data_IF_360661272837
#
_entry.id   IF_360661272837
#
_cell.length_a   1.000
_cell.length_b   1.000
_cell.length_c   1.000
_cell.angle_alpha   90.00
_cell.angle_beta   90.00
_cell.angle_gamma   90.00
#
_symmetry.space_group_name_H-M   'P 1'
#
loop_
_entity.id
_entity.type
_entity.pdbx_description
1 polymer ?
#
# COMPACT_ATOMS: atom_id res chain seq x y z
N UNK A 1 -23.91 -7.76 5.22
CA UNK A 1 -22.26 -7.89 4.71
C UNK A 1 -21.46 -6.26 4.24
N UNK A 2 -20.47 -6.31 4.89
CA UNK A 2 -19.93 -5.36 4.55
C UNK A 2 -18.73 -5.47 3.67
N UNK A 3 -17.69 -4.15 3.04
CA UNK A 3 -16.62 -4.24 2.36
C UNK A 3 -15.80 -2.93 2.46
N UNK A 4 -14.56 -3.39 3.04
CA UNK A 4 -13.58 -2.21 3.43
C UNK A 4 -12.46 -1.92 2.57
N UNK A 5 -11.58 -0.93 2.19
CA UNK A 5 -10.72 -0.81 1.35
C UNK A 5 -9.45 -0.20 2.34
N UNK A 6 -8.47 -1.52 2.20
CA UNK A 6 -6.98 -0.40 2.80
C UNK A 6 -6.49 0.00 1.53
N UNK A 7 -6.37 1.29 1.65
CA UNK A 7 -5.11 2.05 0.42
C UNK A 7 -4.36 2.71 0.96
N UNK A 8 -3.05 1.96 0.76
CA UNK A 8 -1.88 2.66 1.21
C UNK A 8 -0.68 2.82 0.24
N UNK A 9 -0.50 3.80 0.68
CA UNK A 9 0.68 4.57 0.06
C UNK A 9 2.15 4.91 0.63
N UNK A 10 2.99 5.33 0.08
CA UNK A 10 4.25 6.13 0.07
C UNK A 10 4.26 7.67 0.22
N UNK A 11 4.43 7.96 1.12
CA UNK A 11 4.65 9.72 1.14
C UNK A 11 5.55 10.16 2.50
N UNK A 12 6.22 11.59 2.40
CA UNK A 12 6.81 11.52 3.26
C UNK A 12 8.07 10.54 3.87
N UNK A 13 8.75 9.91 3.17
CA UNK A 13 9.20 8.59 3.98
C UNK A 13 8.66 7.57 4.93
N UNK A 14 7.37 7.46 4.66
CA UNK A 14 6.95 6.68 5.98
C UNK A 14 5.28 6.02 4.84
N UNK A 15 4.88 4.87 5.48
CA UNK A 15 3.79 4.07 4.55
C UNK A 15 2.44 4.90 5.60
N UNK A 16 2.23 5.11 4.66
CA UNK A 16 0.42 5.61 5.34
C UNK A 16 -0.82 4.93 4.78
N UNK A 17 -2.01 4.72 5.50
CA UNK A 17 -2.96 4.68 4.76
C UNK A 17 -3.83 5.76 4.66
N UNK A 18 -5.02 5.62 3.80
CA UNK A 18 -5.90 6.71 3.31
C UNK A 18 -7.08 6.35 4.11
N UNK A 19 -7.89 6.91 5.21
CA UNK A 19 -8.79 7.24 5.92
C UNK A 19 -10.22 8.19 5.61
N UNK A 20 -11.19 7.60 6.33
CA UNK A 20 -12.47 8.64 6.36
C UNK A 20 -12.79 8.93 7.27
N UNK A 21 -13.01 9.89 7.46
CA UNK A 21 -14.43 9.94 8.65
C UNK A 21 -15.69 9.18 8.58
N UNK A 22 -15.19 8.22 9.71
CA UNK A 22 -16.73 7.68 9.77
C UNK A 22 -17.96 8.24 10.62
N UNK A 23 -19.39 8.44 11.02
CA UNK A 23 -20.34 8.69 10.99
C UNK A 23 -20.30 8.99 12.58
N UNK A 24 -19.54 7.68 13.46
CA UNK A 24 -19.36 7.57 14.95
C UNK A 24 -18.08 8.55 15.65
N UNK A 25 -17.35 9.33 14.69
CA UNK A 25 -16.37 10.11 14.67
C UNK A 25 -14.99 9.66 14.77
N UNK A 26 -14.98 8.50 14.89
CA UNK A 26 -13.59 8.02 14.27
C UNK A 26 -13.26 8.11 13.21
N UNK A 27 -12.30 7.66 12.36
CA UNK A 27 -11.42 7.65 11.47
C UNK A 27 -11.84 5.48 11.38
N UNK A 28 -11.92 5.63 9.82
CA UNK A 28 -12.03 3.94 9.48
C UNK A 28 -11.58 4.42 8.30
N UNK A 29 -11.51 2.91 7.50
CA UNK A 29 -11.46 2.49 6.24
C UNK A 29 -12.29 2.63 5.22
N UNK A 30 -12.42 3.02 3.95
CA UNK A 30 -13.19 3.02 3.02
C UNK A 30 -14.20 2.14 3.01
N UNK A 31 -15.33 2.12 3.16
CA UNK A 31 -16.13 0.80 3.21
C UNK A 31 -17.78 1.22 3.09
N UNK A 32 -18.19 0.40 3.11
CA UNK A 32 -19.75 0.20 2.67
C UNK A 32 -20.19 -0.76 2.91
N UNK A 33 -21.73 -1.12 3.52
CA UNK A 33 -22.37 -2.36 3.18
C UNK A 33 -22.89 -2.81 1.62
N UNK A 34 -23.28 -3.93 1.21
CA UNK A 34 -23.23 -4.12 0.29
C UNK A 34 -24.63 -3.99 -0.01
N UNK A 35 -25.11 -3.97 -1.07
CA UNK A 35 -26.94 -3.74 -1.31
C UNK A 35 -27.22 -4.97 -2.28
N UNK A 36 -28.28 -5.37 -1.82
CA UNK A 36 -29.02 -6.69 -2.92
C UNK A 36 -28.34 -6.77 -4.62
N UNK A 37 -28.50 -7.88 -4.71
CA UNK A 37 -27.39 -8.37 -5.89
C UNK A 37 -26.33 -7.55 -6.55
N UNK A 38 -25.87 -6.84 -5.58
CA UNK A 38 -24.11 -6.30 -6.14
C UNK A 38 -23.14 -7.16 -5.70
N UNK A 39 -22.54 -6.77 -6.92
CA UNK A 39 -20.99 -7.55 -6.56
C UNK A 39 -20.17 -6.88 -5.39
N UNK A 40 -19.23 -7.49 -4.72
CA UNK A 40 -18.57 -7.07 -3.75
C UNK A 40 -17.12 -6.26 -4.21
N UNK A 41 -16.33 -6.70 -5.48
CA UNK A 41 -15.88 -5.86 -6.27
C UNK A 41 -16.59 -4.14 -6.66
N UNK A 42 -17.84 -4.31 -7.24
CA UNK A 42 -18.15 -3.34 -6.94
C UNK A 42 -19.04 -2.22 -6.13
N UNK A 43 -19.06 -2.81 -4.67
CA UNK A 43 -19.34 -2.50 -3.66
C UNK A 43 -18.17 -1.63 -3.03
N UNK A 44 -16.74 -1.93 -3.31
CA UNK A 44 -15.69 -1.73 -3.10
C UNK A 44 -14.97 -0.37 -3.68
N UNK A 45 -15.66 -0.52 -5.40
CA UNK A 45 -15.38 0.77 -5.85
C UNK A 45 -16.02 1.79 -5.33
N UNK A 46 -17.59 1.73 -5.40
CA UNK A 46 -18.11 2.33 -4.30
C UNK A 46 -17.74 2.92 -3.51
N UNK A 47 -17.14 2.07 -2.67
CA UNK A 47 -16.58 2.41 -1.08
C UNK A 47 -15.46 3.58 -1.50
N UNK A 48 -14.32 3.57 -2.26
CA UNK A 48 -13.97 4.25 -3.01
C UNK A 48 -14.16 5.42 -3.80
N UNK A 49 -14.98 5.35 -4.34
CA UNK A 49 -15.32 6.65 -5.34
C UNK A 49 -16.10 7.32 -4.24
N UNK A 50 -17.20 7.25 -3.50
CA UNK A 50 -18.02 8.11 -3.00
C UNK A 50 -17.14 8.37 -1.59
N UNK A 51 -16.19 7.73 -1.02
CA UNK A 51 -15.86 8.05 0.22
C UNK A 51 -13.83 8.74 0.45
N UNK A 52 -13.52 7.97 -0.24
CA UNK A 52 -12.04 8.16 -0.97
C UNK A 52 -12.05 9.53 -2.05
N UNK A 53 -12.78 9.66 -3.21
CA UNK A 53 -12.75 9.95 -4.45
C UNK A 53 -12.25 9.38 -5.03
N UNK A 54 -11.79 8.11 -5.23
CA UNK A 54 -10.99 7.47 -5.34
C UNK A 54 -11.62 6.37 -6.87
N UNK A 55 -11.47 6.79 -8.08
CA UNK A 55 -11.43 5.97 -9.53
C UNK A 55 -11.27 5.31 -9.94
N UNK A 56 -11.47 4.17 -10.38
CA UNK A 56 -10.86 3.02 -11.62
C UNK A 56 -9.62 3.11 -11.01
N UNK A 57 -9.28 2.79 -9.63
CA UNK A 57 -8.00 2.12 -8.43
C UNK A 57 -8.24 0.73 -8.58
N UNK A 58 -6.89 0.07 -8.81
CA UNK A 58 -6.88 -1.22 -8.75
C UNK A 58 -6.54 -1.70 -7.64
N UNK A 59 -7.48 -2.90 -7.20
CA UNK A 59 -7.49 -3.18 -5.79
C UNK A 59 -7.97 -5.00 -6.10
N UNK A 60 -7.69 -5.62 -4.91
CA UNK A 60 -7.53 -7.06 -4.42
C UNK A 60 -8.31 -7.46 -3.17
N UNK A 61 -8.60 -8.67 -3.35
CA UNK A 61 -9.53 -8.54 -2.02
C UNK A 61 -7.96 -9.36 -1.44
N UNK A 62 -8.42 -9.31 0.44
CA UNK A 62 -7.31 -10.21 1.58
C UNK A 62 -8.02 -11.18 1.73
N UNK A 63 -9.27 -10.88 2.66
CA UNK A 63 -9.72 -11.81 3.99
C UNK A 63 -11.19 -11.57 4.44
N UNK A 64 -12.21 -12.12 4.66
CA UNK A 64 -12.75 -12.13 4.99
C UNK A 64 -12.97 -11.99 6.53
N UNK A 65 -13.43 -11.25 7.56
CA UNK A 65 -13.10 -10.69 8.52
C UNK A 65 -15.15 -10.43 9.60
N UNK A 66 -14.91 -12.03 9.94
CA UNK A 66 -16.50 -12.32 10.42
C UNK A 66 -16.52 -12.88 12.11
N UNK A 67 -15.45 -11.78 12.94
CA UNK A 67 -15.98 -11.99 14.28
C UNK A 67 -17.05 -11.20 14.88
N UNK A 68 -17.50 -12.51 16.02
CA UNK A 68 -19.12 -11.90 16.17
C UNK A 68 -18.94 -10.20 16.77
N UNK A 69 -17.99 -9.80 17.46
CA UNK A 69 -17.86 -8.85 18.41
C UNK A 69 -17.07 -7.66 17.69
N UNK A 70 -16.65 -7.87 16.39
CA UNK A 70 -15.66 -6.89 15.37
C UNK A 70 -16.99 -5.51 15.52
N UNK A 71 -18.43 -5.26 15.26
CA UNK A 71 -18.93 -4.38 15.39
C UNK A 71 -20.47 -4.24 16.64
N UNK A 72 -19.73 -3.44 17.15
CA UNK A 72 -21.00 -2.74 17.94
C UNK A 72 -22.23 -2.47 17.97
N UNK A 73 -22.60 -2.50 16.36
CA UNK A 73 -23.71 -2.02 15.90
C UNK A 73 -24.95 -3.51 15.64
N UNK A 74 -23.94 -4.76 15.98
CA UNK A 74 -24.57 -6.15 15.69
C UNK A 74 -24.09 -6.86 14.41
N UNK A 75 -24.23 -8.21 14.19
CA UNK A 75 -23.28 -9.13 13.74
C UNK A 75 -23.38 -8.89 12.22
N UNK A 76 -22.19 -8.31 12.19
CA UNK A 76 -21.56 -7.85 10.55
C UNK A 76 -20.24 -8.44 10.24
N UNK A 77 -20.44 -9.03 8.75
CA UNK A 77 -19.12 -9.64 8.13
C UNK A 77 -18.64 -8.55 7.38
N UNK A 78 -17.28 -8.83 7.35
CA UNK A 78 -16.72 -7.56 6.37
C UNK A 78 -15.78 -8.51 5.54
N UNK A 79 -15.75 -8.09 4.07
CA UNK A 79 -14.72 -8.62 3.13
C UNK A 79 -13.56 -7.36 2.90
N UNK A 80 -12.11 -7.54 3.22
CA UNK A 80 -11.03 -6.64 3.31
C UNK A 80 -10.23 -6.64 1.91
N UNK A 81 -10.30 -5.17 1.42
CA UNK A 81 -9.56 -5.41 0.23
C UNK A 81 -8.63 -4.61 0.36
N UNK A 82 -7.43 -4.58 -0.03
CA UNK A 82 -6.00 -3.79 -0.36
C UNK A 82 -6.05 -2.87 -1.92
N UNK A 83 -5.54 -1.75 -1.99
CA UNK A 83 -4.81 -1.09 -3.15
C UNK A 83 -3.86 -0.35 -2.45
N UNK A 84 -2.98 -0.13 -3.47
CA UNK A 84 -1.77 0.63 -3.05
C UNK A 84 -1.54 1.78 -3.94
N UNK A 85 -1.46 3.12 -4.07
CA UNK A 85 -1.06 3.94 -5.23
C UNK A 85 -0.46 4.80 -4.59
N UNK A 86 0.49 5.51 -5.58
CA UNK A 86 1.24 6.69 -5.54
C UNK A 86 0.41 7.62 -4.72
N UNK A 87 1.32 8.82 -4.35
CA UNK A 87 0.52 9.77 -3.16
C UNK A 87 0.11 10.77 -4.86
N UNK A 88 0.45 11.04 -5.53
CA UNK A 88 0.05 11.69 -6.76
C UNK A 88 -0.65 11.36 -7.73
N UNK A 89 -1.66 9.94 -7.21
CA UNK A 89 -2.84 9.35 -7.58
C UNK A 89 -3.76 9.70 -6.77
N UNK A 90 -3.43 9.60 -5.54
CA UNK A 90 -4.29 10.35 -4.46
C UNK A 90 -5.32 11.91 -4.47
N UNK A 91 -6.37 11.96 -4.25
CA UNK A 91 -7.13 13.13 -4.08
C UNK A 91 -6.48 14.57 -3.23
N UNK A 92 -6.08 15.67 -3.55
CA UNK A 92 -5.65 16.49 -2.17
C UNK A 92 -6.51 16.54 -1.52
N UNK A 93 -7.54 16.28 -1.17
CA UNK A 93 -8.60 16.06 0.07
C UNK A 93 -8.48 14.55 1.03
N UNK A 94 -7.23 13.93 0.39
CA UNK A 94 -7.02 12.62 1.29
C UNK A 94 -6.64 12.44 2.40
N UNK A 95 -6.95 12.12 3.60
CA UNK A 95 -7.08 12.01 5.20
C UNK A 95 -5.74 10.72 4.88
N UNK A 96 -4.93 10.65 5.37
CA UNK A 96 -3.98 9.72 5.49
C UNK A 96 -3.30 9.90 7.50
N UNK A 97 -3.05 8.89 7.22
CA UNK A 97 -2.24 8.00 8.62
C UNK A 97 -1.02 7.44 8.94
N UNK A 98 -0.24 7.41 9.28
CA UNK A 98 1.04 6.94 9.11
C UNK A 98 0.91 5.75 9.79
N UNK A 99 1.41 4.73 9.27
CA UNK A 99 1.28 3.47 9.41
C UNK A 99 2.87 2.97 10.21
N UNK A 100 3.11 2.73 11.26
CA UNK A 100 4.35 2.17 11.91
C UNK A 100 4.16 0.85 12.86
N UNK A 101 5.16 -0.12 13.04
CA UNK A 101 4.94 -1.40 13.04
C UNK A 101 3.64 -1.95 12.66
N UNK A 102 3.86 -2.20 11.24
CA UNK A 102 2.32 -2.26 10.83
C UNK A 102 0.81 -1.88 11.12
N UNK A 103 0.79 -1.06 12.08
CA UNK A 103 -0.29 -0.36 12.96
C UNK A 103 -0.36 1.19 12.16
N UNK A 104 -2.02 1.43 11.84
CA UNK A 104 -2.11 2.41 11.40
C UNK A 104 -2.01 3.38 13.57
N UNK A 105 -0.96 4.81 13.15
CA UNK A 105 -0.76 5.24 14.71
C UNK A 105 -1.74 6.04 14.88
N UNK A 106 -2.88 6.38 14.75
CA UNK A 106 -4.06 7.06 15.26
C UNK A 106 -5.65 5.56 15.39
N UNK A 107 -5.89 5.56 16.37
CA UNK A 107 -6.93 4.16 16.43
C UNK A 107 -7.81 4.58 15.59
N UNK A 108 -8.42 3.43 14.62
CA UNK A 108 -9.46 3.16 13.67
C UNK A 108 -10.86 2.44 14.50
N UNK A 109 -11.73 2.94 13.84
CA UNK A 109 -13.14 1.98 13.93
C UNK A 109 -12.85 0.27 13.43
N UNK A 110 -13.44 -0.41 14.68
CA UNK A 110 -13.50 -1.71 14.81
C UNK A 110 -12.70 -2.48 14.77
N UNK A 111 -12.46 -3.48 13.68
CA UNK A 111 -11.23 -4.15 13.68
C UNK A 111 -10.24 -3.54 12.88
N UNK A 112 -10.29 -2.48 11.97
CA UNK A 112 -10.08 -1.82 11.05
C UNK A 112 -8.18 -1.68 11.23
N UNK A 113 -8.08 -1.99 12.14
CA UNK A 113 -6.09 -2.39 12.00
C UNK A 113 -6.20 -3.35 11.87
N UNK A 114 -6.88 -4.36 12.66
CA UNK A 114 -6.11 -5.80 11.94
C UNK A 114 -6.28 -5.86 10.29
N UNK A 115 -7.50 -4.85 9.65
CA UNK A 115 -7.51 -4.75 8.41
C UNK A 115 -5.88 -4.23 7.81
N UNK A 116 -5.22 -3.62 8.26
CA UNK A 116 -4.24 -2.72 7.84
C UNK A 116 -3.50 -3.64 7.90
N UNK A 117 -2.59 -4.51 9.01
CA UNK A 117 -2.04 -5.00 9.25
C UNK A 117 -1.93 -6.19 8.25
N UNK A 118 -3.24 -6.45 7.84
CA UNK A 118 -2.57 -7.79 6.76
C UNK A 118 -2.71 -7.07 5.63
N UNK A 119 -3.08 -5.64 5.07
CA UNK A 119 -2.35 -5.01 4.15
C UNK A 119 -1.25 -5.04 3.84
N UNK A 120 -0.62 -4.71 5.00
CA UNK A 120 1.14 -4.18 5.05
C UNK A 120 1.60 -5.93 4.74
N UNK A 121 1.14 -6.74 5.51
CA UNK A 121 1.47 -7.97 5.27
C UNK A 121 1.42 -8.91 3.28
N UNK A 122 0.67 -8.15 3.30
CA UNK A 122 0.25 -8.41 1.82
C UNK A 122 1.17 -7.51 0.68
N UNK A 123 1.12 -6.48 1.21
CA UNK A 123 2.30 -5.77 0.23
C UNK A 123 4.03 -6.04 0.76
N UNK A 124 4.16 -6.44 1.60
CA UNK A 124 5.60 -6.91 1.62
C UNK A 124 5.70 -8.04 0.88
N UNK A 125 4.52 -9.22 0.78
CA UNK A 125 4.66 -10.45 0.22
C UNK A 125 4.69 -9.69 -1.29
N UNK A 126 4.17 -9.25 -1.77
CA UNK A 126 4.44 -8.38 -2.96
C UNK A 126 5.74 -7.77 -3.43
N UNK A 127 6.49 -7.24 -2.60
CA UNK A 127 7.40 -6.68 -2.81
C UNK A 127 8.89 -7.21 -2.44
N UNK A 128 8.38 -8.42 -1.52
CA UNK A 128 9.75 -9.19 -1.44
C UNK A 128 9.59 -10.44 -3.09
N UNK A 129 8.69 -9.93 -3.82
CA UNK A 129 8.55 -10.93 -5.24
C UNK A 129 8.57 -10.08 -5.87
N UNK A 130 8.32 -8.93 -6.21
CA UNK A 130 8.66 -7.74 -7.87
C UNK A 130 8.94 -6.98 -6.82
N UNK A 131 9.73 -5.69 -8.05
CA UNK A 131 10.29 -4.47 -7.71
C UNK A 131 8.98 -3.44 -8.11
N UNK A 132 8.71 -2.69 -6.91
CA UNK A 132 7.42 -1.79 -6.96
C UNK A 132 6.40 -2.00 -7.29
N UNK A 133 5.59 -3.55 -7.31
CA UNK A 133 4.28 -3.85 -8.09
C UNK A 133 3.04 -2.48 -8.60
N UNK A 134 3.50 -1.82 -7.31
CA UNK A 134 1.99 -0.52 -7.03
C UNK A 134 2.53 0.45 -8.08
N UNK A 135 3.97 0.84 -8.01
CA UNK A 135 4.63 2.13 -8.69
C UNK A 135 4.46 3.07 -7.90
N UNK A 136 4.66 2.63 -6.41
CA UNK A 136 4.98 3.81 -5.21
C UNK A 136 6.14 4.91 -5.48
N UNK A 137 7.33 4.30 -6.02
CA UNK A 137 7.92 4.98 -6.62
C UNK A 137 7.86 5.96 -8.01
N UNK A 138 6.88 5.49 -9.34
CA UNK A 138 6.44 6.23 -10.13
C UNK A 138 7.29 5.49 -11.67
N UNK A 139 7.25 6.43 -12.48
CA UNK A 139 7.71 5.98 -14.14
C UNK A 139 9.15 5.29 -13.65
N UNK A 140 10.03 6.50 -13.29
CA UNK A 140 11.39 6.31 -13.08
C UNK A 140 11.89 6.99 -11.71
N UNK A 141 13.10 6.47 -11.16
CA UNK A 141 13.58 6.33 -9.96
C UNK A 141 14.74 5.62 -9.56
N UNK A 142 15.43 6.30 -8.71
CA UNK A 142 16.72 5.90 -8.54
C UNK A 142 16.84 4.60 -7.48
N UNK A 143 18.28 3.84 -7.90
CA UNK A 143 18.14 2.77 -6.57
C UNK A 143 18.28 3.26 -4.94
N UNK A 144 18.25 4.55 -4.71
CA UNK A 144 18.54 5.08 -3.31
C UNK A 144 16.83 5.53 -3.14
N UNK A 145 16.19 5.70 -3.64
CA UNK A 145 14.61 6.01 -3.44
C UNK A 145 13.85 4.68 -3.81
N UNK A 146 14.51 3.73 -4.44
CA UNK A 146 13.95 2.60 -4.21
C UNK A 146 14.51 2.00 -3.04
N UNK A 147 15.64 2.39 -2.74
CA UNK A 147 15.70 1.48 -1.34
C UNK A 147 15.42 1.95 -0.05
N UNK A 148 14.87 3.17 -0.65
CA UNK A 148 14.14 3.93 0.95
C UNK A 148 12.70 3.59 0.92
N UNK A 149 12.08 3.20 -0.20
CA UNK A 149 10.91 2.61 -0.17
C UNK A 149 10.53 1.31 0.55
N UNK A 150 11.71 0.77 -0.16
CA UNK A 150 11.87 -0.75 0.72
C UNK A 150 12.17 -0.67 2.15
N UNK A 151 13.26 -0.04 2.58
CA UNK A 151 13.39 0.15 4.44
C UNK A 151 12.08 0.56 4.54
N UNK A 152 11.11 1.51 4.15
CA UNK A 152 10.15 1.82 4.97
C UNK A 152 8.96 0.43 5.07
N UNK A 153 9.17 -0.15 3.71
CA UNK A 153 7.96 -1.45 3.81
C UNK A 153 8.65 -2.60 4.56
N UNK A 154 9.67 -3.12 4.45
CA UNK A 154 10.16 -4.00 5.72
C UNK A 154 10.40 -3.26 6.73
N UNK A 155 10.09 -2.28 7.00
CA UNK A 155 10.71 -1.24 8.26
C UNK A 155 12.15 -2.10 9.00
N UNK A 156 13.04 -1.78 8.29
CA UNK A 156 14.52 -2.09 8.34
C UNK A 156 15.46 -1.42 7.71
N UNK A 157 16.58 -1.40 7.93
CA UNK A 157 18.00 -0.54 7.37
C UNK A 157 17.87 -1.74 6.20
N UNK A 158 18.17 -1.49 4.55
CA UNK A 158 19.21 -2.34 3.88
C UNK A 158 20.92 -1.10 3.43
N UNK A 159 21.42 -2.40 3.52
CA UNK A 159 22.64 -1.85 2.78
C UNK A 159 23.02 -1.47 1.39
N UNK A 160 23.20 -0.39 1.27
CA UNK A 160 23.46 0.23 -0.68
C UNK A 160 24.02 -0.99 -1.08
N UNK A 161 24.95 -1.64 -0.98
CA UNK A 161 25.57 -2.39 -2.14
C UNK A 161 24.97 -3.70 -2.51
N UNK A 162 24.15 -3.95 -1.11
CA UNK A 162 23.57 -5.47 -0.87
C UNK A 162 22.29 -5.58 -1.54
N UNK A 163 21.37 -4.15 -1.74
CA UNK A 163 20.09 -4.04 -2.14
C UNK A 163 20.75 -3.87 -3.68
N UNK A 164 21.35 -2.87 -3.83
CA UNK A 164 21.73 -2.99 -5.32
C UNK A 164 21.53 -4.24 -6.30
N UNK A 165 22.66 -5.05 -5.69
CA UNK A 165 22.38 -6.57 -5.90
C UNK A 165 21.67 -7.27 -6.09
N UNK A 166 20.85 -7.11 -5.21
CA UNK A 166 19.23 -8.16 -5.28
C UNK A 166 18.40 -7.60 -6.29
N UNK A 167 18.26 -5.94 -6.20
CA UNK A 167 17.01 -5.62 -7.47
C UNK A 167 17.86 -4.89 -8.59
N UNK A 168 19.05 -5.44 -9.21
CA UNK A 168 20.01 -4.63 -10.48
C UNK A 168 19.24 -5.54 -11.40
N UNK A 169 18.67 -6.89 -11.71
CA UNK A 169 18.50 -7.76 -12.51
C UNK A 169 16.70 -6.87 -13.18
N UNK A 170 16.24 -6.92 -12.12
CA UNK A 170 14.99 -6.72 -12.21
C UNK A 170 15.18 -4.91 -12.53
N UNK A 171 16.20 -4.76 -13.08
CA UNK A 171 16.05 -2.77 -13.29
C UNK A 171 16.19 -2.65 -15.12
N UNK A 172 15.67 -1.41 -15.64
CA UNK A 172 16.31 -1.10 -16.56
C UNK A 172 17.01 0.35 -16.39
N UNK A 173 18.43 0.66 -16.98
CA UNK A 173 18.47 1.69 -17.40
C UNK A 173 18.08 2.60 -18.27
N UNK A 174 17.53 3.43 -17.83
CA UNK A 174 16.83 5.05 -18.78
C UNK A 174 18.33 5.45 -19.30
N UNK A 175 19.32 5.37 -18.53
CA UNK A 175 20.09 7.05 -19.11
C UNK A 175 20.73 8.15 -18.62
N UNK A 176 19.08 8.24 -17.95
CA UNK A 176 19.42 9.68 -17.72
C UNK A 176 19.64 9.61 -15.91
N UNK A 177 20.16 10.98 -15.32
CA UNK A 177 20.58 11.27 -14.47
C UNK A 177 19.54 12.45 -13.75
N UNK A 178 18.75 11.89 -12.43
CA UNK A 178 18.43 12.78 -11.38
C UNK A 178 19.50 13.37 -10.75
N UNK A 179 19.11 14.55 -9.98
CA UNK A 179 19.72 15.43 -9.03
C UNK A 179 18.49 15.68 -8.13
N UNK A 180 18.26 14.96 -7.26
CA UNK A 180 17.22 14.66 -5.79
C UNK A 180 18.46 15.69 -4.99
N UNK A 181 17.38 16.97 -5.38
CA UNK A 181 17.85 18.33 -4.38
C UNK A 181 19.38 18.50 -4.66
N UNK A 182 20.27 18.64 -3.68
CA UNK A 182 21.72 19.34 -3.19
C UNK A 182 22.96 17.87 -3.85
N UNK A 183 22.19 16.44 -4.01
CA UNK A 183 23.15 15.68 -4.40
C UNK A 183 23.94 15.55 -5.21
N UNK A 184 24.83 14.70 -5.51
CA UNK A 184 25.19 14.61 -6.60
C UNK A 184 24.27 13.68 -7.42
N UNK A 185 24.36 13.71 -8.80
CA UNK A 185 23.73 13.05 -9.47
C UNK A 185 23.65 11.59 -9.76
N UNK A 186 22.26 10.93 -9.52
CA UNK A 186 22.25 9.59 -9.84
C UNK A 186 21.35 9.09 -11.01
N UNK A 187 22.05 7.69 -11.68
CA UNK A 187 21.04 7.07 -13.22
C UNK A 187 19.71 7.25 -12.43
N UNK A 188 19.03 7.10 -13.10
CA UNK A 188 17.58 6.52 -13.23
C UNK A 188 17.06 5.42 -13.64
N UNK A 189 16.64 4.85 -13.06
CA UNK A 189 16.17 3.31 -13.69
C UNK A 189 14.54 3.40 -13.86
N UNK A 190 14.04 2.18 -14.66
CA UNK A 190 12.41 1.57 -14.74
C UNK A 190 12.56 0.13 -14.06
N UNK A 191 11.47 -0.96 -14.11
CA UNK A 191 11.69 -2.01 -13.50
C UNK A 191 11.43 -2.38 -15.28
N UNK A 192 12.27 -3.36 -15.04
CA UNK A 192 12.32 -4.58 -16.64
C UNK A 192 11.28 -5.24 -16.64
N UNK A 193 10.59 -5.80 -17.04
CA UNK A 193 9.29 -6.38 -17.36
C UNK A 193 8.23 -6.33 -16.44
N UNK A 194 7.72 -7.59 -16.06
CA UNK A 194 7.23 -7.41 -14.86
C UNK A 194 7.95 -7.27 -12.81
N UNK A 195 9.26 -6.81 -13.43
CA UNK A 195 10.21 -6.51 -11.95
C UNK A 195 9.98 -7.58 -11.27
N UNK A 196 9.66 -9.08 -12.02
CA UNK A 196 9.92 -9.91 -10.83
C UNK A 196 11.42 -10.10 -10.32
N UNK A 197 11.22 -10.58 -9.05
CA UNK A 197 12.57 -10.79 -8.28
C UNK A 197 13.19 -11.92 -8.00
N UNK A 198 14.61 -12.50 -8.03
CA UNK A 198 15.00 -14.16 -7.34
C UNK A 198 14.72 -14.44 -6.35
N UNK A 199 14.46 -15.88 -5.94
CA UNK A 199 14.67 -16.10 -4.72
C UNK A 199 15.22 -15.79 -3.39
N UNK A 200 16.61 -15.02 -4.24
CA UNK A 200 17.51 -14.67 -3.13
C UNK A 200 16.96 -13.49 -3.06
N UNK A 201 16.77 -13.00 -3.48
CA UNK A 201 16.72 -11.15 -3.44
C UNK A 201 15.65 -11.69 -2.44
N UNK A 202 14.30 -12.28 -2.56
CA UNK A 202 13.29 -12.16 -1.55
C UNK A 202 13.65 -13.05 -0.41
N UNK A 203 15.02 -13.85 -0.40
CA UNK A 203 15.11 -14.26 1.15
C UNK A 203 16.41 -13.17 1.93
N UNK A 204 16.44 -12.58 0.99
CA UNK A 204 17.33 -11.07 1.72
C UNK A 204 16.41 -10.06 2.16
N UNK A 205 14.86 -9.92 1.39
CA UNK A 205 14.07 -8.85 1.98
C UNK A 205 13.33 -9.15 2.94
N UNK A 206 12.91 -10.16 3.09
CA UNK A 206 12.30 -10.80 4.04
C UNK A 206 12.94 -11.45 5.77
N UNK A 207 14.28 -11.09 5.14
CA UNK A 207 15.10 -11.81 6.60
C UNK A 207 15.84 -13.11 6.66
#
# INVERSE_FOLDING_TARGET
>A
MAVDVAVLTYSGGSLKVLVVRHRLGALALPGTFLHERELLTAAADRALSVKAELAQTSFHQLAIFDRPDRDDRGWVLSVAHTACLPESALPDSALLVDVYDDEAVSGLAFDHADMVRLAVTDLRTRYASYVDPDGLSGGTFTVAELRGLYEVIFDRPFQKDSFRRQVFDALESTGEMSRPGNGRPAETYRRRGDGALTAQAMAFLTG
#
